data_IF_245624536088
#
_entry.id   IF_245624536088
#
_cell.length_a   1.000
_cell.length_b   1.000
_cell.length_c   1.000
_cell.angle_alpha   90.00
_cell.angle_beta   90.00
_cell.angle_gamma   90.00
#
_symmetry.space_group_name_H-M   'P 1'
#
loop_
_entity.id
_entity.type
_entity.pdbx_description
1 polymer ?
#
# COMPACT_ATOMS: atom_id res chain seq x y z
N UNK A 1 -19.74 23.16 11.95
CA UNK A 1 -19.86 21.45 12.09
C UNK A 1 -18.09 21.60 11.64
N UNK A 2 -17.39 21.28 12.62
CA UNK A 2 -16.13 21.13 12.07
C UNK A 2 -16.19 19.28 11.24
N UNK A 3 -15.88 19.43 10.11
CA UNK A 3 -15.47 17.98 9.65
C UNK A 3 -14.04 17.45 10.12
N UNK A 4 -14.20 16.75 11.43
CA UNK A 4 -12.65 16.27 11.29
C UNK A 4 -12.33 15.26 9.96
N UNK A 5 -11.09 15.87 9.31
CA UNK A 5 -10.53 15.22 7.85
C UNK A 5 -9.87 14.59 8.72
N UNK A 6 -9.77 12.96 8.54
CA UNK A 6 -9.35 11.77 8.96
C UNK A 6 -8.45 12.18 8.42
N UNK A 7 -6.98 12.02 8.86
CA UNK A 7 -5.60 11.52 8.52
C UNK A 7 -5.73 10.67 7.73
N UNK A 8 -5.34 10.48 6.56
CA UNK A 8 -4.53 9.33 6.13
C UNK A 8 -3.32 8.05 7.21
N UNK A 9 -3.88 7.28 7.72
CA UNK A 9 -2.87 6.79 8.21
C UNK A 9 -2.05 5.63 7.14
N UNK A 10 -0.68 5.94 7.13
CA UNK A 10 -0.15 5.27 6.31
C UNK A 10 0.40 3.63 6.51
N UNK A 11 0.59 4.03 8.11
CA UNK A 11 1.04 2.62 8.63
C UNK A 11 0.31 1.82 7.96
N UNK A 12 -1.44 1.73 8.76
CA UNK A 12 -2.27 1.15 8.58
C UNK A 12 -2.51 0.53 6.97
N UNK A 13 -2.69 1.82 5.94
CA UNK A 13 -2.27 1.51 4.81
C UNK A 13 -1.21 0.08 4.31
N UNK A 14 -0.21 0.25 4.93
CA UNK A 14 0.89 -0.33 4.50
C UNK A 14 0.63 -1.73 5.22
N UNK A 15 0.01 -1.96 6.21
CA UNK A 15 0.01 -3.08 7.08
C UNK A 15 -1.32 -3.89 6.29
N UNK A 16 -2.35 -3.18 5.62
CA UNK A 16 -3.06 -3.81 4.53
C UNK A 16 -2.28 -4.45 3.61
N UNK A 17 -1.95 -4.22 2.83
CA UNK A 17 -1.38 -4.10 2.04
C UNK A 17 -0.24 -5.53 2.16
N UNK A 18 0.54 -5.32 3.27
CA UNK A 18 1.19 -6.83 3.50
C UNK A 18 0.05 -7.41 3.96
N UNK A 19 -1.20 -7.95 4.29
CA UNK A 19 -1.99 -8.75 5.12
C UNK A 19 -2.12 -9.47 3.31
N UNK A 20 -2.92 -8.40 2.57
CA UNK A 20 -3.27 -8.92 1.02
C UNK A 20 -2.46 -9.79 0.37
N UNK A 21 -1.04 -9.24 0.65
CA UNK A 21 0.08 -10.12 -0.26
C UNK A 21 0.02 -11.55 0.33
N UNK A 22 0.54 -11.45 1.34
CA UNK A 22 0.39 -12.76 2.87
C UNK A 22 -1.16 -13.94 2.29
N UNK A 23 -2.27 -13.14 2.15
CA UNK A 23 -3.25 -13.79 1.48
C UNK A 23 -3.48 -14.46 -0.09
N UNK A 24 -2.90 -13.60 -0.82
CA UNK A 24 -3.41 -14.24 -2.43
C UNK A 24 -1.69 -15.02 -2.17
N UNK A 25 -0.56 -14.84 -1.21
CA UNK A 25 0.56 -16.28 -1.46
C UNK A 25 -0.15 -17.44 -0.68
N UNK A 26 -1.13 -17.94 0.02
CA UNK A 26 -1.30 -18.86 0.25
C UNK A 26 -1.95 -19.82 -0.52
N UNK A 27 -2.10 -20.95 -0.33
CA UNK A 27 -2.30 -21.91 -1.20
C UNK A 27 -1.39 -21.68 -2.72
N UNK A 28 -2.31 -22.59 -3.82
CA UNK A 28 -1.58 -22.42 -5.19
C UNK A 28 -1.41 -21.23 -5.42
N UNK A 29 -0.39 -21.33 -5.99
CA UNK A 29 -0.07 -19.80 -6.54
C UNK A 29 -0.34 -19.61 -8.22
N UNK A 30 -1.54 -19.33 -8.80
CA UNK A 30 -1.95 -19.21 -10.19
C UNK A 30 -1.74 -17.84 -10.61
N UNK A 31 -1.08 -17.96 -12.08
CA UNK A 31 -1.14 -16.58 -12.66
C UNK A 31 -1.87 -15.16 -12.48
N UNK A 32 -2.73 -15.65 -12.55
CA UNK A 32 -3.61 -14.68 -11.85
C UNK A 32 -3.43 -14.09 -10.24
N UNK A 33 -2.87 -14.59 -9.27
CA UNK A 33 -2.19 -14.46 -8.01
C UNK A 33 -0.96 -13.95 -7.71
N UNK A 34 -0.46 -14.40 -8.53
CA UNK A 34 1.12 -13.71 -9.46
C UNK A 34 1.26 -12.36 -9.63
N UNK A 35 0.31 -11.81 -10.57
CA UNK A 35 -0.31 -10.60 -11.37
C UNK A 35 -0.99 -9.43 -10.21
N UNK A 36 -1.70 -10.40 -9.13
CA UNK A 36 -2.30 -9.46 -7.92
C UNK A 36 -1.28 -8.76 -7.23
N UNK A 37 -0.67 -10.41 -6.59
CA UNK A 37 0.68 -9.64 -5.46
C UNK A 37 1.58 -8.39 -6.22
N UNK A 38 2.48 -8.91 -7.87
CA UNK A 38 2.80 -7.77 -8.31
C UNK A 38 2.36 -6.43 -8.42
N UNK A 39 1.32 -6.15 -8.65
CA UNK A 39 0.39 -5.36 -8.55
C UNK A 39 0.54 -4.32 -7.02
N UNK A 40 0.20 -5.16 -5.93
CA UNK A 40 0.18 -4.81 -4.57
C UNK A 40 1.49 -4.09 -4.18
N UNK A 41 2.64 -4.82 -4.76
CA UNK A 41 3.75 -4.33 -4.17
C UNK A 41 4.45 -3.15 -4.85
N UNK A 42 3.81 -3.38 -6.88
CA UNK A 42 4.16 -1.67 -7.01
C UNK A 42 3.83 -0.50 -6.46
N UNK A 43 2.04 -0.66 -6.07
CA UNK A 43 1.33 0.48 -4.90
C UNK A 43 2.04 0.71 -4.05
N UNK A 44 2.19 -0.01 -3.44
CA UNK A 44 2.89 0.13 -2.35
C UNK A 44 4.59 0.83 -1.96
N UNK A 45 5.08 0.23 -3.88
CA UNK A 45 6.30 1.53 -3.59
C UNK A 45 6.35 2.71 -4.49
N UNK A 46 4.63 2.67 -4.96
CA UNK A 46 4.61 4.37 -5.57
C UNK A 46 4.35 4.94 -4.32
N UNK A 47 3.49 4.50 -3.95
CA UNK A 47 3.09 5.21 -2.16
C UNK A 47 4.24 5.87 -1.57
N UNK A 48 5.04 4.57 -1.38
CA UNK A 48 5.90 5.39 -0.70
C UNK A 48 7.05 5.99 -1.17
N UNK A 49 7.25 6.47 -2.12
CA UNK A 49 8.04 7.26 -3.18
C UNK A 49 7.21 8.45 -3.13
N UNK A 50 5.93 9.04 -3.19
CA UNK A 50 5.09 9.45 -3.05
C UNK A 50 5.23 10.26 -1.96
N UNK A 51 5.05 9.59 -0.86
CA UNK A 51 5.44 10.20 0.60
C UNK A 51 7.28 10.56 0.60
N UNK A 52 8.14 9.91 0.55
CA UNK A 52 9.12 10.70 0.24
C UNK A 52 9.38 11.73 -0.22
N UNK A 53 8.38 12.22 -1.53
CA UNK A 53 8.53 13.06 -2.32
C UNK A 53 7.86 14.53 -1.75
N UNK A 54 6.69 13.77 -0.54
CA UNK A 54 5.97 14.83 0.07
C UNK A 54 6.78 15.30 0.96
N UNK A 55 7.94 14.98 1.94
CA UNK A 55 8.49 15.08 2.72
C UNK A 55 9.49 16.12 1.63
N UNK A 56 10.19 15.88 1.29
CA UNK A 56 11.53 16.37 0.77
C UNK A 56 10.87 17.82 0.25
N UNK A 57 9.66 18.17 -0.41
CA UNK A 57 8.89 19.47 -1.06
C UNK A 57 8.73 20.24 0.54
N UNK A 58 8.85 19.64 1.68
CA UNK A 58 8.77 20.74 2.97
C UNK A 58 9.79 21.36 3.65
N UNK A 59 11.27 21.04 2.99
CA UNK A 59 12.00 21.62 3.28
C UNK A 59 13.00 23.04 2.42
#
# INVERSE_FOLDING_TARGET
MEQEQKEFNTELFHNFLLRLVNDYQKGEMTEFKKGAVSALIQVEQQFQHSLEEMENQEV
#
